data_IF_779745361258
#
_entry.id   IF_779745361258
#
_cell.length_a   1.000
_cell.length_b   1.000
_cell.length_c   1.000
_cell.angle_alpha   90.00
_cell.angle_beta   90.00
_cell.angle_gamma   90.00
#
_symmetry.space_group_name_H-M   'P 1'
#
loop_
_entity.id
_entity.type
_entity.pdbx_description
1 polymer ?
#
# COMPACT_ATOMS: atom_id res chain seq x y z
N UNK A 1 6.17 -40.21 54.54
CA UNK A 1 6.91 -39.72 53.77
C UNK A 1 6.54 -39.69 52.00
N UNK A 2 5.77 -38.47 51.64
CA UNK A 2 5.11 -38.73 50.01
C UNK A 2 5.73 -37.82 49.95
N UNK A 3 6.56 -37.43 48.49
CA UNK A 3 6.47 -36.35 47.66
C UNK A 3 5.59 -35.47 46.89
N UNK A 4 5.52 -34.45 47.15
CA UNK A 4 4.30 -33.46 46.95
C UNK A 4 4.78 -33.62 45.10
N UNK A 5 3.83 -34.27 44.03
CA UNK A 5 4.45 -33.78 42.69
C UNK A 5 3.37 -32.91 42.48
N UNK A 6 4.06 -31.68 41.98
CA UNK A 6 3.20 -30.36 41.52
C UNK A 6 3.02 -30.49 40.10
N UNK A 7 2.12 -30.23 39.30
CA UNK A 7 2.20 -30.44 37.51
C UNK A 7 2.54 -29.30 37.16
N UNK A 8 3.48 -29.36 36.36
CA UNK A 8 4.92 -28.55 35.79
C UNK A 8 3.94 -28.07 34.74
N UNK A 9 2.47 -27.76 34.43
CA UNK A 9 1.98 -27.84 32.85
C UNK A 9 0.93 -26.96 32.47
N UNK A 10 0.95 -25.97 33.52
CA UNK A 10 0.26 -24.75 33.60
C UNK A 10 0.78 -23.39 33.24
N UNK A 11 1.83 -23.18 33.18
CA UNK A 11 3.04 -21.98 32.78
C UNK A 11 3.37 -22.05 31.01
N UNK A 12 2.68 -23.12 30.06
CA UNK A 12 2.98 -22.74 28.44
C UNK A 12 2.01 -22.73 28.01
N UNK A 13 0.69 -22.60 28.45
CA UNK A 13 -0.29 -21.91 27.96
C UNK A 13 -0.83 -20.43 27.85
N UNK A 14 0.09 -19.78 28.87
CA UNK A 14 -0.29 -18.30 29.38
C UNK A 14 1.03 -17.55 28.07
N UNK A 15 2.05 -18.33 28.15
CA UNK A 15 3.00 -17.50 27.50
C UNK A 15 2.39 -17.30 25.85
N UNK A 16 1.77 -18.04 25.35
CA UNK A 16 1.42 -18.17 23.76
C UNK A 16 0.54 -16.92 23.37
N UNK A 17 -0.54 -16.71 24.84
CA UNK A 17 -1.47 -16.07 24.64
C UNK A 17 -1.32 -14.50 24.42
N UNK A 18 -0.26 -13.91 25.03
CA UNK A 18 0.33 -12.57 25.78
C UNK A 18 1.02 -11.70 24.41
N UNK A 19 1.42 -12.61 23.41
CA UNK A 19 2.06 -12.46 22.56
C UNK A 19 1.82 -11.76 21.42
N UNK A 20 -0.04 -11.91 20.80
CA UNK A 20 -0.33 -12.06 19.91
C UNK A 20 -1.30 -10.36 19.72
N UNK A 21 -1.62 -10.12 20.79
CA UNK A 21 -3.00 -8.85 21.36
C UNK A 21 -2.30 -7.58 21.22
N UNK A 22 -1.20 -6.87 20.23
CA UNK A 22 -0.94 -5.68 19.91
C UNK A 22 -2.26 -5.05 19.42
N UNK A 23 -3.45 -4.53 20.41
CA UNK A 23 -4.18 -3.75 20.18
C UNK A 23 -3.86 -2.23 19.19
N UNK A 24 -2.69 -2.12 18.81
CA UNK A 24 -1.94 -1.02 18.40
C UNK A 24 -0.85 -0.84 17.68
N UNK A 25 -0.51 -0.80 16.69
CA UNK A 25 0.61 -0.79 15.87
C UNK A 25 0.99 0.42 14.99
N UNK A 26 1.84 1.11 15.03
CA UNK A 26 2.58 1.93 14.07
C UNK A 26 2.17 1.76 12.60
N UNK A 27 1.46 2.40 11.71
CA UNK A 27 1.21 2.46 10.01
C UNK A 27 2.04 1.60 9.47
N UNK A 28 3.68 2.50 9.50
CA UNK A 28 5.18 2.21 8.81
C UNK A 28 5.25 0.78 9.33
N UNK A 29 5.07 0.28 10.51
CA UNK A 29 5.60 -0.52 10.59
C UNK A 29 4.28 -1.60 10.51
N UNK A 30 3.03 -1.61 10.74
CA UNK A 30 2.01 -2.46 10.30
C UNK A 30 2.24 -2.84 8.79
N UNK A 31 2.08 -1.74 7.64
CA UNK A 31 2.46 -1.67 6.06
C UNK A 31 3.61 -2.85 5.79
N UNK A 32 4.33 -2.74 6.64
CA UNK A 32 5.41 -3.53 6.02
C UNK A 32 5.40 -4.92 6.22
N UNK A 33 4.55 -5.16 7.61
CA UNK A 33 4.14 -6.31 8.24
C UNK A 33 3.47 -7.19 7.55
N UNK A 34 2.42 -6.45 7.00
CA UNK A 34 1.53 -6.84 6.17
C UNK A 34 1.48 -6.88 4.68
N UNK A 35 3.16 -6.94 4.19
CA UNK A 35 3.67 -6.96 3.21
C UNK A 35 2.99 -6.33 1.95
N UNK A 36 2.60 -4.78 2.18
CA UNK A 36 1.72 -4.06 1.58
C UNK A 36 3.01 -3.62 1.10
N UNK A 37 4.17 -2.84 1.65
CA UNK A 37 5.62 -2.34 1.06
C UNK A 37 6.55 -3.31 1.43
N UNK A 38 7.54 -3.72 0.43
CA UNK A 38 8.71 -3.95 0.52
C UNK A 38 10.12 -3.72 1.85
N UNK A 39 9.62 -2.38 2.41
CA UNK A 39 10.92 -2.06 3.38
C UNK A 39 9.95 -1.05 3.99
N UNK A 40 10.08 -1.21 5.20
CA UNK A 40 9.75 0.02 6.42
C UNK A 40 9.99 1.37 5.89
N UNK A 41 11.06 1.66 5.55
CA UNK A 41 11.47 2.91 5.08
C UNK A 41 10.43 3.26 3.71
N UNK A 42 9.59 2.66 2.61
CA UNK A 42 9.32 2.58 1.73
C UNK A 42 7.99 3.13 2.51
N UNK A 43 7.66 2.62 3.31
CA UNK A 43 5.91 2.64 3.90
C UNK A 43 5.92 4.05 4.62
N UNK A 44 7.42 4.44 5.17
CA UNK A 44 7.12 5.42 5.81
C UNK A 44 7.44 6.89 4.74
N UNK A 45 8.09 6.48 4.05
CA UNK A 45 8.06 7.95 2.69
C UNK A 45 6.92 7.66 2.20
N UNK A 46 5.98 6.38 1.87
CA UNK A 46 4.79 6.78 0.95
C UNK A 46 3.66 7.13 2.02
N UNK A 47 3.61 7.60 3.78
CA UNK A 47 3.32 8.32 4.32
C UNK A 47 3.17 9.77 4.43
N UNK A 48 4.79 10.02 4.34
CA UNK A 48 5.37 11.32 3.94
C UNK A 48 4.73 12.12 2.80
N UNK A 49 4.68 11.24 2.01
CA UNK A 49 4.12 11.34 0.57
C UNK A 49 2.56 11.63 0.26
N UNK A 50 2.26 11.69 1.88
CA UNK A 50 0.56 11.72 1.86
C UNK A 50 -0.42 10.59 1.32
N UNK A 51 1.16 9.27 0.33
CA UNK A 51 0.04 8.49 -0.42
C UNK A 51 -0.79 7.51 0.85
N UNK A 52 -0.41 7.15 1.86
CA UNK A 52 -1.22 6.72 2.64
C UNK A 52 -1.96 7.60 3.44
N UNK A 53 -4.03 7.16 3.46
CA UNK A 53 -4.85 7.69 4.29
C UNK A 53 -5.42 6.50 4.90
N UNK A 54 -5.65 7.06 6.23
CA UNK A 54 -6.55 6.45 7.20
C UNK A 54 -8.35 6.86 7.26
N UNK A 55 -9.49 6.19 7.09
CA UNK A 55 -10.53 6.49 6.87
C UNK A 55 -10.78 8.15 6.03
N UNK A 56 -9.74 7.88 5.10
CA UNK A 56 -9.61 9.57 3.58
C UNK A 56 -9.04 10.29 4.00
N UNK A 57 -8.25 10.37 5.50
CA UNK A 57 -7.23 11.24 5.69
C UNK A 57 -5.65 11.06 5.53
N UNK A 58 -4.91 11.40 5.45
CA UNK A 58 -3.38 11.96 5.41
C UNK A 58 -3.08 10.71 6.79
N UNK A 59 -1.85 10.38 6.47
CA UNK A 59 -1.76 9.90 8.09
C UNK A 59 0.29 10.16 7.94
N UNK A 60 0.75 10.40 9.24
CA UNK A 60 2.31 10.66 9.18
C UNK A 60 2.80 9.17 9.56
N UNK A 61 3.81 8.67 9.21
CA UNK A 61 4.07 7.04 9.54
C UNK A 61 4.38 6.88 11.32
N UNK A 62 4.31 7.69 11.99
CA UNK A 62 4.24 7.42 13.14
C UNK A 62 2.60 7.27 14.23
N UNK A 63 1.68 7.64 13.31
CA UNK A 63 0.04 7.26 13.30
C UNK A 63 0.10 5.58 13.77
N UNK A 64 -0.41 5.46 14.72
CA UNK A 64 -1.27 4.54 14.94
C UNK A 64 -2.25 4.08 14.84
N UNK A 65 -2.31 2.43 14.19
CA UNK A 65 -3.53 1.89 13.73
C UNK A 65 -4.69 1.28 14.85
N UNK A 66 -5.14 0.36 14.77
CA UNK A 66 -6.57 -0.12 14.98
C UNK A 66 -6.86 -1.47 14.52
N UNK A 67 -8.00 -2.11 14.88
CA UNK A 67 -8.18 -3.35 14.59
C UNK A 67 -9.50 -3.00 13.91
N UNK A 68 -9.98 -3.10 12.85
CA UNK A 68 -11.11 -2.01 11.87
C UNK A 68 -10.83 -0.61 11.13
N UNK A 69 -9.85 -0.72 11.31
CA UNK A 69 -9.23 1.03 10.65
C UNK A 69 -9.44 0.27 9.34
N UNK A 70 -9.70 1.30 8.38
CA UNK A 70 -9.64 1.36 6.78
C UNK A 70 -8.43 2.39 6.45
N UNK A 71 -7.42 1.26 6.05
CA UNK A 71 -6.14 1.97 5.39
C UNK A 71 -6.11 2.25 3.74
N UNK A 72 -6.00 3.68 3.17
CA UNK A 72 -6.20 3.34 2.18
C UNK A 72 -4.63 3.86 1.63
N UNK A 73 -3.92 2.85 0.19
CA UNK A 73 -2.93 3.13 -0.19
C UNK A 73 -2.68 3.53 -1.70
N UNK A 74 -2.27 4.73 -1.98
CA UNK A 74 -2.62 5.19 -3.33
C UNK A 74 -1.07 4.65 -3.99
N UNK A 75 -0.99 3.98 -4.83
CA UNK A 75 -0.46 3.85 -5.71
C UNK A 75 -0.89 3.57 -7.84
N UNK A 76 -0.15 4.70 -7.97
CA UNK A 76 -1.18 5.68 -9.56
C UNK A 76 -0.86 4.14 -10.41
N UNK A 77 -1.92 4.02 -11.39
CA UNK A 77 -3.31 4.63 -11.22
C UNK A 77 -4.46 4.48 -10.02
N UNK A 78 -3.96 3.55 -9.67
CA UNK A 78 -5.03 2.72 -8.29
C UNK A 78 -4.65 3.25 -6.93
N UNK A 79 -5.77 3.45 -6.06
CA UNK A 79 -6.08 3.32 -4.45
C UNK A 79 -6.69 2.04 -4.20
N UNK A 80 -5.79 1.00 -3.54
CA UNK A 80 -6.15 0.09 -2.86
C UNK A 80 -6.11 0.61 -1.26
N UNK A 81 -7.31 -0.41 -1.08
CA UNK A 81 -8.26 -0.21 0.30
C UNK A 81 -7.90 -1.25 1.22
N UNK A 82 -7.70 -1.40 2.43
CA UNK A 82 -7.92 -2.40 3.35
C UNK A 82 -8.34 -2.58 4.71
N UNK A 83 -9.04 -3.20 5.10
CA UNK A 83 -9.47 -3.36 6.40
C UNK A 83 -8.57 -4.13 7.14
N UNK A 84 -8.25 -3.32 8.63
CA UNK A 84 -7.43 -4.22 9.20
C UNK A 84 -8.41 -5.02 10.13
N UNK A 85 -7.86 -6.36 10.06
CA UNK A 85 -8.23 -7.43 11.15
C UNK A 85 -7.60 -7.61 12.35
N UNK A 86 -5.64 -7.65 12.19
CA UNK A 86 -5.47 -7.55 13.59
C UNK A 86 -4.26 -6.79 12.92
N UNK A 87 -3.48 -6.22 14.25
CA UNK A 87 -2.53 -5.55 14.60
C UNK A 87 -1.00 -6.26 14.41
N UNK A 88 0.10 -6.28 13.68
CA UNK A 88 1.15 -7.22 13.98
C UNK A 88 2.05 -6.20 13.63
N UNK A 89 3.57 -6.43 14.33
CA UNK A 89 4.51 -5.65 14.47
C UNK A 89 5.85 -6.59 13.12
N UNK A 90 5.46 -7.62 13.26
CA UNK A 90 6.94 -8.66 12.93
C UNK A 90 6.33 -8.85 11.37
N UNK A 91 6.99 -9.20 10.01
CA UNK A 91 6.71 -9.36 8.93
C UNK A 91 6.28 -11.09 9.00
N UNK A 92 4.77 -11.19 8.56
CA UNK A 92 4.85 -12.84 8.27
C UNK A 92 4.56 -13.11 6.66
N UNK A 93 4.45 -14.48 6.91
CA UNK A 93 4.15 -15.61 5.79
C UNK A 93 3.19 -15.05 4.86
N UNK A 94 3.10 -15.06 3.95
CA UNK A 94 1.81 -14.83 2.37
C UNK A 94 0.89 -15.16 2.84
N UNK A 95 1.11 -16.73 3.65
CA UNK A 95 -0.33 -17.67 3.81
C UNK A 95 -1.49 -16.55 4.84
N UNK A 96 -1.11 -16.24 5.96
CA UNK A 96 -1.38 -15.59 6.81
C UNK A 96 -2.16 -13.80 6.40
N UNK A 97 -1.84 -13.43 5.15
CA UNK A 97 -2.05 -12.39 5.06
C UNK A 97 -4.22 -12.11 4.87
N UNK A 98 -4.45 -12.90 4.69
CA UNK A 98 -6.15 -13.11 4.99
C UNK A 98 -6.78 -12.78 6.18
N UNK A 99 -5.76 -13.01 7.55
CA UNK A 99 -5.78 -13.25 8.62
C UNK A 99 -5.63 -11.98 9.25
N UNK A 100 -4.94 -11.12 8.34
CA UNK A 100 -4.33 -9.55 8.64
C UNK A 100 -5.13 -8.11 8.20
N UNK A 101 -5.59 -8.72 7.25
CA UNK A 101 -6.26 -7.45 6.30
C UNK A 101 -7.40 -8.16 5.24
N UNK A 102 -8.59 -7.43 4.93
CA UNK A 102 -9.25 -7.60 4.11
C UNK A 102 -9.16 -6.39 3.10
N UNK A 103 -9.34 -7.13 1.84
CA UNK A 103 -8.86 -6.00 0.91
C UNK A 103 -10.25 -5.58 0.41
N UNK A 104 -10.82 -4.08 0.67
CA UNK A 104 -12.19 -3.84 0.26
C UNK A 104 -11.93 -2.33 -0.69
N UNK A 105 -11.36 -2.87 -1.60
CA UNK A 105 -10.94 -1.73 -2.63
C UNK A 105 -12.03 -2.24 -4.22
N UNK A 106 -12.40 -0.76 -3.86
CA UNK A 106 -13.50 -0.22 -4.87
C UNK A 106 -13.19 -1.64 -6.26
N UNK A 107 -14.37 -1.82 -7.16
CA UNK A 107 -14.20 -2.41 -8.15
C UNK A 107 -13.76 -1.47 -9.57
N UNK A 108 -14.37 -0.15 -9.03
CA UNK A 108 -13.72 0.72 -10.02
C UNK A 108 -12.33 0.99 -10.11
N UNK A 109 -11.47 0.77 -8.83
CA UNK A 109 -10.23 0.97 -9.26
C UNK A 109 -9.85 -0.23 -10.11
N UNK A 110 -9.78 -1.01 -9.61
CA UNK A 110 -9.80 -2.68 -11.19
C UNK A 110 -9.39 -2.08 -12.52
N UNK A 111 -10.39 -1.83 -12.65
CA UNK A 111 -11.41 -1.02 -13.85
C UNK A 111 -10.55 -0.26 -14.76
N UNK A 112 -9.68 0.51 -13.99
CA UNK A 112 -8.81 1.72 -13.97
C UNK A 112 -7.40 1.28 -14.41
N UNK A 113 -7.24 0.29 -13.19
CA UNK A 113 -5.91 -0.64 -13.71
C UNK A 113 -6.13 -0.87 -14.96
N UNK A 114 -7.19 -1.98 -15.57
CA UNK A 114 -7.25 -2.77 -16.85
C UNK A 114 -7.15 -1.31 -17.65
N UNK A 115 -7.80 -0.40 -18.12
CA UNK A 115 -7.59 0.45 -18.61
C UNK A 115 -6.45 1.47 -18.88
N UNK A 116 -5.83 1.22 -18.02
CA UNK A 116 -3.85 2.00 -17.89
C UNK A 116 -3.30 0.94 -18.40
N UNK A 117 -3.63 -0.38 -18.44
CA UNK A 117 -2.98 -1.30 -19.03
C UNK A 117 -3.17 -1.29 -20.44
N UNK A 118 -4.50 -1.19 -21.01
CA UNK A 118 -4.63 -1.07 -22.39
C UNK A 118 -4.20 0.24 -23.03
N UNK A 119 -4.39 1.47 -22.08
CA UNK A 119 -3.75 2.61 -22.85
C UNK A 119 -2.14 2.63 -22.81
N UNK A 120 -1.18 1.75 -22.03
CA UNK A 120 -0.46 1.82 -21.59
C UNK A 120 0.25 1.01 -23.12
N UNK A 121 -0.08 0.18 -23.37
CA UNK A 121 -0.28 -0.77 -24.71
C UNK A 121 0.47 -0.15 -25.93
N UNK A 122 1.31 0.80 -26.38
CA UNK A 122 1.88 1.31 -27.64
C UNK A 122 3.24 0.10 -27.85
N UNK A 123 2.28 -1.19 -28.78
CA UNK A 123 3.36 -1.89 -28.70
C UNK A 123 4.44 -1.73 -29.63
N UNK A 124 5.72 -1.29 -28.73
CA UNK A 124 6.86 -1.30 -29.68
C UNK A 124 7.93 -2.54 -29.56
N UNK A 125 7.91 -3.07 -30.89
CA UNK A 125 8.87 -4.08 -31.03
C UNK A 125 10.30 -4.09 -29.85
N UNK A 126 10.62 -5.23 -29.32
CA UNK A 126 11.71 -4.90 -28.38
C UNK A 126 13.13 -4.62 -29.40
N UNK A 127 13.49 -4.04 -28.52
CA UNK A 127 15.51 -3.54 -29.44
C UNK A 127 15.10 -1.93 -30.33
N UNK A 128 14.38 -1.71 -30.53
CA UNK A 128 13.83 -0.02 -31.58
C UNK A 128 14.60 1.25 -30.91
N UNK A 129 15.14 1.05 -29.38
CA UNK A 129 15.87 1.89 -28.71
C UNK A 129 14.89 3.27 -28.52
N UNK A 130 15.29 4.79 -28.35
CA UNK A 130 14.33 5.89 -28.59
C UNK A 130 13.42 6.12 -29.11
N UNK A 131 11.97 6.61 -29.41
CA UNK A 131 11.43 7.15 -30.22
C UNK A 131 12.37 7.74 -31.20
N UNK A 132 12.06 8.18 -32.76
CA UNK A 132 12.69 8.63 -33.45
C UNK A 132 11.77 10.19 -33.66
N UNK A 133 12.10 11.26 -33.86
CA UNK A 133 12.07 12.34 -34.09
C UNK A 133 10.43 12.23 -35.24
N UNK A 134 10.27 11.30 -36.26
CA UNK A 134 9.26 11.21 -36.53
C UNK A 134 7.68 10.17 -36.18
N UNK A 135 8.39 9.21 -35.16
CA UNK A 135 7.75 8.72 -34.56
C UNK A 135 6.94 9.34 -33.15
N UNK A 136 7.38 10.17 -32.70
CA UNK A 136 7.57 11.27 -31.58
C UNK A 136 6.06 12.14 -31.92
N UNK A 137 6.33 12.73 -33.18
CA UNK A 137 5.37 13.71 -33.63
C UNK A 137 4.20 12.39 -34.33
N UNK A 138 4.57 11.28 -34.30
CA UNK A 138 3.15 10.47 -35.28
C UNK A 138 2.15 10.54 -33.72
N UNK A 139 3.28 9.81 -32.71
CA UNK A 139 2.14 9.55 -31.66
C UNK A 139 1.70 10.89 -30.81
N UNK A 140 2.28 11.97 -31.03
CA UNK A 140 1.55 13.61 -30.43
C UNK A 140 0.40 13.91 -31.32
N UNK A 141 0.28 13.57 -32.68
CA UNK A 141 -0.63 13.93 -33.04
C UNK A 141 -1.66 13.03 -33.07
N UNK A 142 -1.55 11.37 -32.62
CA UNK A 142 -2.34 10.62 -31.92
C UNK A 142 -3.02 11.05 -30.56
N UNK A 143 -1.91 11.88 -29.68
CA UNK A 143 -2.60 12.27 -28.48
C UNK A 143 -2.67 13.92 -28.29
N UNK A 144 -3.41 13.94 -29.69
CA UNK A 144 -4.22 15.85 -29.11
C UNK A 144 -4.96 15.56 -28.55
N UNK A 145 -5.84 15.93 -27.96
CA UNK A 145 -6.70 15.82 -26.88
C UNK A 145 -8.01 15.62 -27.29
N UNK A 146 -8.94 14.37 -27.65
CA UNK A 146 -10.62 14.45 -27.70
C UNK A 146 -10.83 15.24 -26.54
N UNK A 147 -10.77 16.47 -26.44
CA UNK A 147 -11.27 17.61 -25.74
C UNK A 147 -11.79 16.76 -24.10
N UNK A 148 -11.02 16.61 -23.45
CA UNK A 148 -11.26 16.81 -21.86
C UNK A 148 -10.03 18.04 -21.72
N UNK A 149 -10.47 19.25 -21.36
CA UNK A 149 -9.73 20.64 -20.57
C UNK A 149 -9.41 19.83 -19.04
N UNK A 150 -7.63 19.68 -19.54
CA UNK A 150 -7.02 19.59 -17.84
C UNK A 150 -6.41 21.26 -18.44
N UNK A 151 -6.16 22.10 -19.26
CA UNK A 151 -5.70 23.11 -18.98
C UNK A 151 -5.93 24.05 -17.41
N UNK A 152 -4.80 24.08 -16.86
CA UNK A 152 -4.45 25.06 -16.09
C UNK A 152 -4.13 23.77 -14.21
N UNK A 153 -3.11 23.56 -14.86
CA UNK A 153 -1.66 22.97 -13.21
C UNK A 153 -1.00 23.55 -13.77
N UNK A 154 -0.30 24.03 -14.43
CA UNK A 154 1.08 25.03 -13.80
C UNK A 154 1.65 25.69 -12.09
N UNK A 155 1.39 24.80 -11.61
CA UNK A 155 2.38 25.06 -10.61
C UNK A 155 4.10 25.21 -10.80
N UNK A 156 3.78 26.68 -10.72
CA UNK A 156 5.12 27.07 -10.32
C UNK A 156 5.64 26.87 -9.05
N UNK A 157 6.62 25.40 -8.67
CA UNK A 157 7.72 25.81 -7.83
C UNK A 157 8.45 26.44 -8.12
N UNK A 158 8.74 28.01 -7.53
CA UNK A 158 9.76 28.32 -7.33
C UNK A 158 10.31 27.91 -6.06
N UNK A 159 11.91 27.24 -6.31
CA UNK A 159 12.68 26.94 -5.46
C UNK A 159 13.54 28.49 -5.59
N UNK A 160 13.46 29.30 -4.44
CA UNK A 160 14.53 30.14 -4.12
C UNK A 160 15.03 29.93 -2.42
N UNK A 161 16.69 29.65 -2.70
CA UNK A 161 17.61 29.46 -1.77
C UNK A 161 17.61 28.91 -0.22
#
# INVERSE_FOLDING_TARGET
MKPSTRPKTFYFFTFYFFTFNMEVARIDKWLWAARIFKTRSIAANACKNGRVMLGGVTVKPSRTVKVGDVVSVKKPPVTYSFKILKTIEQRVGAKLLPEIYENVTDAKQYELLEMSRISGFVDRARGTGRPTKKERRALDAFAEPAMFGFDDLDDEFDFDE
#
